data_IF_759132268207
#
_entry.id   IF_759132268207
#
_cell.length_a   1.000
_cell.length_b   1.000
_cell.length_c   1.000
_cell.angle_alpha   90.00
_cell.angle_beta   90.00
_cell.angle_gamma   90.00
#
_symmetry.space_group_name_H-M   'P 1'
#
loop_
_entity.id
_entity.type
_entity.pdbx_description
1 polymer ?
#
# COMPACT_ATOMS: atom_id res chain seq x y z
N UNK A 1 -31.05 14.14 -6.90
CA UNK A 1 -29.96 14.16 -7.65
C UNK A 1 -28.80 13.59 -6.94
N UNK A 2 -28.69 12.20 -6.68
CA UNK A 2 -28.28 10.94 -5.67
C UNK A 2 -26.74 10.32 -6.66
N UNK A 3 -25.77 10.97 -6.42
CA UNK A 3 -24.73 9.91 -5.88
C UNK A 3 -24.64 8.98 -7.04
N UNK A 4 -23.85 9.18 -7.91
CA UNK A 4 -23.64 8.45 -8.98
C UNK A 4 -21.59 7.46 -8.42
N UNK A 5 -22.22 6.20 -8.50
CA UNK A 5 -21.17 5.49 -8.61
C UNK A 5 -19.88 5.31 -8.63
N UNK A 6 -18.80 5.95 -6.99
CA UNK A 6 -17.54 5.53 -7.01
C UNK A 6 -18.21 4.43 -5.61
N UNK A 7 -17.39 3.38 -5.81
CA UNK A 7 -17.06 2.67 -5.14
C UNK A 7 -17.22 3.07 -3.42
N UNK A 8 -17.83 3.37 -2.56
CA UNK A 8 -17.70 3.91 -0.99
C UNK A 8 -16.20 3.72 -0.95
N UNK A 9 -15.66 4.98 -1.19
CA UNK A 9 -13.83 4.87 -0.60
C UNK A 9 -13.71 4.79 0.52
N UNK A 10 -14.69 5.05 1.78
CA UNK A 10 -14.99 4.82 2.98
C UNK A 10 -15.39 3.61 3.14
N UNK A 11 -15.89 2.42 3.01
CA UNK A 11 -16.26 1.26 3.25
C UNK A 11 -14.49 0.34 2.87
N UNK A 12 -13.66 0.89 1.73
CA UNK A 12 -12.67 0.17 1.61
C UNK A 12 -11.20 0.44 1.88
N UNK A 13 -11.47 2.13 2.61
CA UNK A 13 -9.99 2.72 3.18
C UNK A 13 -9.62 1.98 4.54
N UNK A 14 -10.85 1.58 5.48
CA UNK A 14 -10.60 1.54 6.60
C UNK A 14 -11.00 -0.03 7.28
N UNK A 15 -11.84 -0.72 6.36
CA UNK A 15 -12.87 -1.60 7.34
C UNK A 15 -12.36 -3.18 6.74
N UNK A 16 -11.77 -2.57 5.03
CA UNK A 16 -10.99 -4.24 4.31
C UNK A 16 -9.69 -4.28 4.65
N UNK A 17 -8.94 -3.22 5.36
CA UNK A 17 -7.82 -2.91 5.44
C UNK A 17 -7.79 -3.77 7.12
N UNK A 18 -8.44 -3.45 7.84
CA UNK A 18 -9.09 -3.56 9.19
C UNK A 18 -9.33 -5.57 9.09
N UNK A 19 -9.80 -5.61 8.42
CA UNK A 19 -10.11 -7.06 8.04
C UNK A 19 -9.37 -7.85 7.79
N UNK A 20 -8.23 -7.11 6.74
CA UNK A 20 -7.02 -7.92 6.36
C UNK A 20 -5.93 -8.41 7.81
N UNK A 21 -6.07 -7.11 8.55
CA UNK A 21 -4.94 -7.15 9.64
C UNK A 21 -5.57 -7.95 10.64
N UNK A 22 -7.20 -8.38 10.37
CA UNK A 22 -7.88 -9.56 11.77
C UNK A 22 -7.57 -10.48 10.94
N UNK A 23 -6.91 -11.42 9.72
CA UNK A 23 -7.25 -12.07 8.92
C UNK A 23 -8.73 -12.91 8.53
N UNK A 24 -9.47 -12.02 8.51
CA UNK A 24 -11.24 -12.45 8.72
C UNK A 24 -11.59 -12.47 7.31
N UNK A 25 -10.63 -13.67 7.01
CA UNK A 25 -10.83 -14.50 5.10
C UNK A 25 -12.24 -14.42 4.76
N UNK A 26 -13.36 -15.31 5.36
CA UNK A 26 -14.36 -15.28 5.67
C UNK A 26 -15.64 -14.22 5.37
N UNK A 27 -15.43 -13.35 6.28
CA UNK A 27 -16.24 -11.63 6.14
C UNK A 27 -16.10 -10.98 4.75
N UNK A 28 -14.56 -10.99 4.72
CA UNK A 28 -13.88 -10.71 3.67
C UNK A 28 -14.61 -11.20 1.98
N UNK A 29 -14.88 -12.37 1.92
CA UNK A 29 -15.58 -13.11 1.26
C UNK A 29 -17.04 -12.43 1.15
N UNK A 30 -17.54 -12.39 1.81
CA UNK A 30 -19.11 -12.47 2.23
C UNK A 30 -19.48 -11.12 1.61
N UNK A 31 -18.54 -9.97 1.73
CA UNK A 31 -18.79 -8.49 1.78
C UNK A 31 -18.58 -8.26 -0.25
N UNK A 32 -17.87 -9.37 -0.42
CA UNK A 32 -17.64 -9.03 -2.24
C UNK A 32 -18.53 -9.62 -2.82
N UNK A 33 -18.94 -11.35 -2.47
CA UNK A 33 -19.94 -11.38 -3.08
C UNK A 33 -21.70 -10.80 -2.83
N UNK A 34 -21.46 -9.94 -2.05
CA UNK A 34 -22.74 -8.82 -1.89
C UNK A 34 -22.44 -8.18 -3.19
N UNK A 35 -21.42 -7.06 -3.24
CA UNK A 35 -21.07 -6.27 -3.82
C UNK A 35 -21.21 -6.70 -5.74
N UNK A 36 -21.02 -8.32 -5.71
CA UNK A 36 -21.38 -8.80 -6.67
C UNK A 36 -22.46 -9.15 -7.09
N UNK A 37 -23.13 -9.02 -6.47
CA UNK A 37 -24.83 -9.02 -6.91
C UNK A 37 -25.63 -7.78 -6.92
N UNK A 38 -24.97 -6.49 -5.96
CA UNK A 38 -24.86 -5.54 -6.58
C UNK A 38 -24.70 -5.04 -8.20
N UNK A 39 -23.15 -5.69 -8.59
CA UNK A 39 -22.92 -5.29 -10.19
C UNK A 39 -23.80 -6.03 -10.68
N UNK A 40 -24.00 -6.72 -10.58
CA UNK A 40 -25.29 -7.30 -11.50
C UNK A 40 -26.27 -6.53 -11.96
N UNK A 41 -26.95 -6.15 -10.30
CA UNK A 41 -28.09 -5.65 -10.34
C UNK A 41 -27.87 -3.98 -11.11
N UNK A 42 -26.77 -3.81 -10.60
CA UNK A 42 -26.60 -2.55 -11.87
C UNK A 42 -26.02 -2.42 -12.42
N UNK A 43 -25.95 -3.20 -13.45
CA UNK A 43 -25.61 -3.99 -14.92
C UNK A 43 -23.80 -3.15 -15.33
N UNK A 44 -22.95 -3.15 -14.09
CA UNK A 44 -21.72 -2.38 -14.33
C UNK A 44 -21.05 -2.99 -16.00
N UNK A 45 -20.31 -2.14 -16.38
CA UNK A 45 -19.59 -2.14 -17.59
C UNK A 45 -18.28 -2.62 -17.09
N UNK A 46 -18.23 -3.83 -18.11
CA UNK A 46 -16.84 -4.56 -18.21
C UNK A 46 -15.53 -3.83 -17.77
N UNK A 47 -16.05 -2.07 -18.11
CA UNK A 47 -14.24 -1.13 -17.74
C UNK A 47 -14.46 -1.43 -16.72
N UNK A 48 -15.52 -0.64 -16.25
CA UNK A 48 -15.68 -0.38 -14.78
C UNK A 48 -15.54 -1.32 -14.06
N UNK A 49 -15.66 -2.54 -14.21
CA UNK A 49 -14.73 -3.30 -13.19
C UNK A 49 -13.60 -4.12 -13.64
N UNK A 50 -12.89 -3.72 -14.69
CA UNK A 50 -11.50 -3.96 -14.92
C UNK A 50 -10.97 -2.74 -14.31
N UNK A 51 -11.55 -1.76 -14.40
CA UNK A 51 -10.73 -0.34 -13.79
C UNK A 51 -10.71 -0.63 -11.96
N UNK A 52 -11.89 -1.28 -11.12
CA UNK A 52 -12.13 -1.26 -9.74
C UNK A 52 -10.97 -2.13 -9.47
N UNK A 53 -11.06 -3.54 -10.40
CA UNK A 53 -10.01 -4.95 -9.84
C UNK A 53 -8.60 -4.05 -10.16
N UNK A 54 -8.26 -3.61 -10.67
CA UNK A 54 -7.06 -2.71 -11.23
C UNK A 54 -6.75 -2.12 -9.94
N UNK A 55 -7.15 -1.38 -9.41
CA UNK A 55 -7.43 -0.46 -7.77
C UNK A 55 -6.92 -1.81 -6.63
N UNK A 56 -8.12 -2.56 -6.72
CA UNK A 56 -7.47 -3.46 -5.64
C UNK A 56 -6.41 -4.18 -6.19
N UNK A 57 -5.64 -4.18 -7.28
CA UNK A 57 -4.49 -5.30 -7.19
C UNK A 57 -3.29 -4.51 -6.84
N UNK A 58 -3.88 -3.16 -6.42
CA UNK A 58 -2.63 -2.07 -6.30
C UNK A 58 -2.82 -1.82 -4.91
N UNK A 59 -3.99 -1.87 -4.12
CA UNK A 59 -4.13 -1.65 -2.46
C UNK A 59 -3.72 -2.86 -1.93
N UNK A 60 -4.19 -4.26 -2.22
CA UNK A 60 -3.56 -5.52 -2.16
C UNK A 60 -1.92 -5.97 -1.84
N UNK A 61 -1.25 -5.11 -2.94
CA UNK A 61 0.14 -4.91 -3.19
C UNK A 61 0.34 -3.74 -2.10
N UNK A 62 0.13 -2.59 -1.91
CA UNK A 62 0.42 -1.82 -0.70
C UNK A 62 0.23 -2.40 0.84
N UNK A 63 -1.07 -3.44 0.76
CA UNK A 63 -1.23 -3.71 1.96
C UNK A 63 -0.19 -5.16 2.70
N UNK A 64 0.03 -5.66 1.46
CA UNK A 64 1.28 -6.57 1.94
C UNK A 64 2.89 -6.11 2.06
N UNK A 65 3.39 -4.83 1.78
CA UNK A 65 3.94 -4.54 1.96
C UNK A 65 4.37 -3.24 3.33
N UNK A 66 3.37 -3.03 3.39
CA UNK A 66 2.69 -2.37 4.54
C UNK A 66 2.59 -4.02 5.65
N UNK A 67 2.53 -4.76 6.10
CA UNK A 67 2.83 -6.07 6.39
C UNK A 67 4.40 -6.45 6.22
N UNK A 68 5.51 -6.12 5.66
CA UNK A 68 6.28 -6.54 5.51
C UNK A 68 6.80 -7.54 4.70
N UNK A 69 6.26 -8.31 3.55
CA UNK A 69 6.45 -8.81 3.00
C UNK A 69 7.58 -8.64 1.79
N UNK A 70 8.10 -9.14 0.94
CA UNK A 70 9.30 -8.40 0.87
C UNK A 70 8.61 -8.63 -1.34
N UNK A 71 9.13 -7.55 -1.61
CA UNK A 71 8.56 -7.23 -3.20
C UNK A 71 9.20 -8.10 -4.33
N UNK A 72 9.92 -9.17 -3.81
CA UNK A 72 10.11 -10.00 -4.79
C UNK A 72 8.92 -10.70 -5.21
N UNK A 73 8.16 -10.84 -3.95
CA UNK A 73 6.81 -12.31 -4.00
C UNK A 73 6.02 -11.36 -4.59
N UNK A 74 5.65 -10.05 -4.45
CA UNK A 74 4.91 -9.11 -4.97
C UNK A 74 4.85 -8.83 -6.85
N UNK A 75 6.11 -8.90 -7.11
CA UNK A 75 6.12 -8.62 -7.95
C UNK A 75 4.95 -9.66 -9.19
N UNK A 76 6.03 -10.60 -9.33
CA UNK A 76 5.11 -11.73 -10.16
C UNK A 76 3.37 -11.80 -9.82
N UNK A 77 3.17 -11.75 -8.21
CA UNK A 77 1.58 -11.65 -7.99
C UNK A 77 0.69 -10.62 -8.39
N UNK A 78 1.76 -9.21 -8.57
CA UNK A 78 0.61 -7.54 -9.44
C UNK A 78 1.12 -8.56 -10.78
N UNK A 79 1.79 -8.76 -11.17
CA UNK A 79 1.81 -9.01 -12.96
C UNK A 79 0.96 -10.23 -13.41
N UNK A 80 1.02 -11.13 -12.77
CA UNK A 80 0.11 -12.01 -12.96
C UNK A 80 -1.69 -11.56 -12.89
N UNK A 81 -1.63 -11.08 -11.91
CA UNK A 81 -3.06 -10.37 -12.26
C UNK A 81 -3.43 -9.55 -13.01
N UNK A 82 -2.38 -8.15 -13.45
CA UNK A 82 -2.77 -7.35 -14.33
C UNK A 82 -2.38 -7.94 -15.30
N UNK A 83 -1.98 -9.03 -15.83
CA UNK A 83 -2.66 -9.61 -17.10
C UNK A 83 -3.79 -10.38 -17.04
N UNK A 84 -4.06 -10.65 -16.15
CA UNK A 84 -5.31 -11.91 -16.46
C UNK A 84 -6.43 -10.62 -16.38
N UNK A 85 -6.28 -9.87 -15.74
CA UNK A 85 -7.76 -8.75 -15.60
C UNK A 85 -7.66 -7.61 -17.15
N UNK A 86 -6.96 -7.86 -17.89
CA UNK A 86 -6.76 -6.85 -18.97
C UNK A 86 -7.10 -7.79 -20.32
N UNK A 87 -7.08 -9.44 -19.61
CA UNK A 87 -7.29 -10.37 -20.85
C UNK A 87 -8.84 -10.83 -20.90
N UNK A 88 -9.44 -10.87 -19.87
CA UNK A 88 -10.65 -11.02 -19.93
C UNK A 88 -12.33 -10.10 -20.17
N UNK A 89 -12.90 -10.36 -20.35
CA UNK A 89 -14.05 -9.85 -21.29
C UNK A 89 -15.68 -10.29 -20.59
N UNK A 90 -15.65 -10.96 -19.64
CA UNK A 90 -16.60 -11.56 -19.20
C UNK A 90 -16.60 -10.95 -17.42
N UNK A 91 -18.08 -10.08 -16.82
CA UNK A 91 -17.83 -9.78 -15.48
C UNK A 91 -17.98 -11.19 -14.46
N UNK A 92 -18.65 -12.42 -15.12
CA UNK A 92 -18.30 -13.45 -14.15
C UNK A 92 -16.62 -13.60 -14.46
N UNK A 93 -16.33 -13.85 -15.07
CA UNK A 93 -14.82 -14.21 -15.11
C UNK A 93 -13.69 -13.20 -14.03
N UNK A 94 -13.93 -12.03 -14.32
CA UNK A 94 -13.77 -10.66 -13.39
C UNK A 94 -14.16 -10.69 -12.14
N UNK A 95 -15.31 -11.29 -11.83
CA UNK A 95 -16.14 -10.95 -10.48
C UNK A 95 -15.06 -12.50 -9.31
N UNK A 96 -14.33 -14.07 -10.58
CA UNK A 96 -14.38 -14.75 -10.47
C UNK A 96 -12.80 -14.98 -9.71
N UNK A 97 -12.25 -13.98 -10.65
CA UNK A 97 -10.75 -13.13 -10.72
C UNK A 97 -10.80 -12.32 -9.22
N UNK A 98 -11.68 -11.49 -8.90
CA UNK A 98 -11.50 -10.82 -7.62
C UNK A 98 -11.06 -11.53 -6.49
N UNK A 99 -12.10 -12.67 -6.64
CA UNK A 99 -12.20 -14.25 -5.06
C UNK A 99 -10.79 -14.15 -5.00
N UNK A 100 -10.10 -14.64 -6.17
CA UNK A 100 -8.83 -15.41 -6.51
C UNK A 100 -7.72 -14.31 -5.90
N UNK A 101 -7.97 -13.22 -6.11
CA UNK A 101 -6.89 -12.58 -5.77
C UNK A 101 -6.99 -12.40 -4.38
N UNK A 102 -8.02 -11.98 -3.96
CA UNK A 102 -8.15 -12.13 -2.42
C UNK A 102 -7.99 -13.17 -1.73
N UNK A 103 -8.06 -14.16 -2.46
CA UNK A 103 -7.42 -15.54 -1.47
C UNK A 103 -5.93 -15.82 -1.75
N UNK A 104 -5.02 -15.35 -3.31
CA UNK A 104 -3.92 -15.13 -3.40
C UNK A 104 -3.35 -14.11 -1.88
N UNK A 105 -3.42 -13.07 -1.93
CA UNK A 105 -3.08 -11.65 -1.10
C UNK A 105 -3.46 -11.79 0.55
N UNK A 106 -4.70 -12.31 0.44
CA UNK A 106 -4.73 -13.16 2.22
C UNK A 106 -3.78 -14.14 2.52
N UNK A 107 -3.89 -15.02 1.57
CA UNK A 107 -2.61 -16.57 1.93
C UNK A 107 -1.42 -15.61 1.84
N UNK A 108 -1.05 -14.87 0.98
CA UNK A 108 0.70 -14.38 1.59
C UNK A 108 0.67 -13.58 3.21
N UNK A 109 -0.44 -13.11 3.63
CA UNK A 109 -0.53 -12.44 4.76
C UNK A 109 -0.60 -13.36 5.40
N UNK A 110 -1.34 -14.43 5.83
CA UNK A 110 -1.39 -15.77 6.52
C UNK A 110 -0.60 -17.09 6.22
N UNK A 111 0.31 -16.74 5.22
CA UNK A 111 0.94 -18.54 5.32
C UNK A 111 2.62 -18.06 5.90
N UNK A 112 2.81 -17.03 5.97
CA UNK A 112 4.29 -16.44 6.34
C UNK A 112 5.31 -16.73 5.52
N UNK A 113 5.16 -17.00 4.31
CA UNK A 113 6.23 -17.12 3.39
C UNK A 113 7.61 -15.63 3.53
N UNK A 114 8.18 -16.38 4.31
CA UNK A 114 9.72 -15.52 4.89
C UNK A 114 9.85 -14.95 6.39
N UNK A 115 8.98 -15.50 7.40
CA UNK A 115 9.65 -15.35 8.49
C UNK A 115 11.05 -16.00 8.70
N UNK A 116 11.67 -16.53 7.72
CA UNK A 116 12.97 -17.24 7.84
C UNK A 116 13.92 -17.00 7.96
N UNK A 117 14.26 -14.74 8.11
CA UNK A 117 15.66 -14.76 8.51
C UNK A 117 15.78 -13.38 9.14
N UNK A 118 14.96 -12.86 9.53
CA UNK A 118 15.24 -11.94 10.70
C UNK A 118 13.63 -11.23 11.58
N UNK A 119 13.33 -11.78 12.22
CA UNK A 119 12.24 -11.57 13.33
C UNK A 119 12.44 -9.59 13.93
N UNK A 120 13.70 -9.25 13.78
CA UNK A 120 13.95 -8.11 14.16
C UNK A 120 14.06 -7.27 12.96
N UNK A 121 13.97 -7.46 11.71
CA UNK A 121 13.75 -6.62 10.72
C UNK A 121 12.40 -6.67 10.54
N UNK A 122 11.31 -7.79 10.79
CA UNK A 122 9.76 -7.15 10.81
C UNK A 122 9.11 -6.25 11.52
N UNK A 123 9.76 -6.54 12.67
CA UNK A 123 9.05 -5.56 13.66
C UNK A 123 9.83 -4.21 13.61
N UNK A 124 11.20 -4.13 12.77
CA UNK A 124 11.82 -2.71 12.94
C UNK A 124 10.83 -2.00 11.59
N UNK A 125 10.52 -2.89 10.17
CA UNK A 125 9.83 -2.62 9.18
C UNK A 125 8.40 -1.95 9.91
N UNK A 126 7.87 -3.10 10.50
CA UNK A 126 6.33 -2.54 11.49
C UNK A 126 6.19 -1.43 11.89
N UNK A 127 7.47 -0.94 12.34
CA UNK A 127 7.40 0.31 13.53
C UNK A 127 7.39 1.21 12.44
N UNK A 128 8.03 1.42 11.25
CA UNK A 128 8.16 2.19 10.71
C UNK A 128 7.27 2.58 9.82
N UNK A 129 6.66 1.36 9.30
CA UNK A 129 5.02 1.83 8.90
C UNK A 129 3.82 2.26 9.52
N UNK A 130 4.13 1.81 10.46
CA UNK A 130 2.72 2.50 12.01
C UNK A 130 3.46 4.06 12.24
N UNK A 131 4.81 4.50 12.20
CA UNK A 131 4.82 5.46 12.64
C UNK A 131 5.16 6.60 11.46
N UNK A 132 5.07 6.32 10.26
CA UNK A 132 5.53 7.03 8.91
C UNK A 132 5.53 8.47 9.05
N UNK A 133 3.95 9.19 9.89
CA UNK A 133 3.72 10.90 10.05
C UNK A 133 4.48 11.34 11.26
N UNK A 134 5.35 10.17 11.71
CA UNK A 134 5.91 10.84 13.24
C UNK A 134 7.68 10.84 12.80
N UNK A 135 8.68 11.37 13.70
CA UNK A 135 9.92 11.93 13.89
C UNK A 135 10.51 10.14 13.98
N UNK A 136 11.12 9.59 12.91
CA UNK A 136 11.72 8.51 13.30
C UNK A 136 12.84 8.20 13.73
N UNK A 137 13.38 7.60 15.25
CA UNK A 137 14.23 7.45 15.98
C UNK A 137 14.62 6.35 16.25
N UNK A 138 15.75 5.52 15.75
CA UNK A 138 16.58 5.16 16.52
C UNK A 138 16.07 4.80 18.29
N UNK A 139 16.57 5.62 18.73
CA UNK A 139 16.32 5.42 20.27
C UNK A 139 15.13 5.38 20.66
N UNK A 140 14.46 5.48 19.91
CA UNK A 140 12.84 4.95 19.85
C UNK A 140 12.45 3.37 19.58
N UNK A 141 13.25 3.33 18.44
CA UNK A 141 13.30 1.70 18.02
C UNK A 141 13.76 0.85 18.94
N UNK A 142 15.05 1.34 19.59
CA UNK A 142 16.24 0.59 20.62
C UNK A 142 14.98 0.14 21.52
N UNK A 143 14.32 1.04 22.19
CA UNK A 143 13.29 0.98 22.99
C UNK A 143 12.45 0.09 23.08
N UNK A 144 11.74 0.23 21.62
CA UNK A 144 10.45 -0.52 21.86
C UNK A 144 10.77 -2.15 21.53
N UNK A 145 12.14 -2.47 20.96
CA UNK A 145 13.02 -3.58 20.69
C UNK A 145 13.29 -4.32 21.54
N UNK A 146 13.89 -3.53 22.50
CA UNK A 146 14.93 -3.62 23.60
C UNK A 146 16.17 -4.63 23.03
N UNK A 147 16.43 -3.36 21.89
CA UNK A 147 17.68 -4.19 21.09
C UNK A 147 18.75 -2.90 21.28
N UNK A 148 20.10 -3.11 20.61
CA UNK A 148 20.66 -1.61 20.47
C UNK A 148 20.54 -0.93 19.13
N UNK A 149 20.74 0.11 19.48
CA UNK A 149 20.61 1.11 17.57
C UNK A 149 21.40 0.53 16.61
N UNK A 150 22.78 0.05 17.38
CA UNK A 150 23.98 -0.44 16.69
C UNK A 150 23.53 -1.82 15.85
N UNK A 151 23.00 -2.90 16.89
CA UNK A 151 22.46 -4.00 15.72
C UNK A 151 21.42 -3.91 15.07
N UNK A 152 20.52 -2.99 15.44
CA UNK A 152 19.43 -2.62 14.77
C UNK A 152 19.53 -1.80 13.31
N UNK A 153 20.53 -0.69 13.16
CA UNK A 153 21.17 -0.35 11.97
C UNK A 153 21.80 -1.39 11.21
N UNK A 154 22.82 -2.18 11.65
CA UNK A 154 23.29 -2.84 10.82
C UNK A 154 22.65 -4.13 10.72
N UNK A 155 21.66 -4.94 11.25
CA UNK A 155 20.75 -6.13 10.68
C UNK A 155 20.09 -5.45 9.77
N UNK A 156 19.08 -3.99 9.70
CA UNK A 156 18.51 -3.62 8.88
C UNK A 156 19.59 -3.31 7.49
N UNK A 157 20.25 -2.67 7.76
CA UNK A 157 21.21 -2.39 6.57
C UNK A 157 22.01 -3.85 5.58
N UNK A 158 22.22 -4.54 6.35
CA UNK A 158 22.53 -6.02 5.67
C UNK A 158 21.39 -6.72 5.03
N UNK A 159 19.85 -6.44 5.69
CA UNK A 159 18.90 -7.37 4.81
C UNK A 159 18.43 -6.28 3.81
N UNK A 160 18.28 -4.76 3.99
CA UNK A 160 17.33 -4.32 3.21
C UNK A 160 18.47 -3.52 2.04
N UNK A 161 19.71 -3.46 2.00
CA UNK A 161 20.63 -3.01 1.22
C UNK A 161 21.27 -1.43 1.41
N UNK A 162 19.57 -0.98 2.25
CA UNK A 162 20.00 0.46 2.44
C UNK A 162 19.24 1.05 4.09
N UNK A 163 19.69 1.67 4.14
CA UNK A 163 19.39 2.52 6.03
C UNK A 163 18.33 2.65 6.41
N UNK A 164 17.64 2.56 7.66
CA UNK A 164 16.80 2.66 8.08
C UNK A 164 15.93 4.40 7.56
N UNK A 165 17.00 5.32 7.97
CA UNK A 165 16.29 6.51 7.69
C UNK A 165 16.76 6.62 6.02
N UNK A 166 17.23 5.87 5.17
CA UNK A 166 16.43 6.23 3.85
C UNK A 166 15.30 5.10 3.31
N UNK A 167 15.14 4.23 4.24
CA UNK A 167 13.85 3.33 4.01
C UNK A 167 12.53 4.21 4.53
N UNK A 168 12.95 5.08 5.37
CA UNK A 168 11.99 5.88 6.31
C UNK A 168 12.15 7.27 5.41
N UNK A 169 12.15 7.68 4.30
CA UNK A 169 12.22 8.37 3.51
C UNK A 169 11.93 8.18 2.69
N UNK A 170 11.94 7.08 1.43
CA UNK A 170 11.58 6.17 0.83
C UNK A 170 9.88 6.53 0.82
N UNK A 171 9.54 5.36 1.91
CA UNK A 171 8.17 5.00 2.24
C UNK A 171 6.82 6.30 2.85
N UNK A 172 8.17 7.65 3.31
CA UNK A 172 7.05 8.96 3.34
C UNK A 172 7.04 9.34 1.70
N UNK A 173 7.74 9.52 0.68
CA UNK A 173 7.88 9.83 -0.68
C UNK A 173 7.11 9.16 -1.38
N UNK A 174 7.10 7.65 -1.28
CA UNK A 174 5.95 7.05 -1.97
C UNK A 174 4.19 7.25 -1.63
N UNK A 175 4.06 7.64 -0.28
CA UNK A 175 2.94 7.93 0.52
C UNK A 175 2.61 9.42 -0.09
N UNK A 176 3.35 10.75 0.03
CA UNK A 176 3.58 11.91 -0.98
C UNK A 176 2.82 11.69 -1.97
N UNK A 177 3.44 10.87 -2.88
CA UNK A 177 2.94 10.97 -4.53
C UNK A 177 1.30 10.62 -4.50
N UNK A 178 0.94 9.33 -3.26
CA UNK A 178 -0.53 9.71 -3.44
C UNK A 178 -1.19 10.33 -3.06
N UNK A 179 -0.70 10.94 -2.20
CA UNK A 179 -1.35 12.53 -1.60
C UNK A 179 -1.45 13.71 -2.89
N UNK A 180 -0.04 13.13 -3.61
CA UNK A 180 -0.26 14.43 -4.25
C UNK A 180 -0.88 14.27 -5.95
N UNK A 181 -1.39 12.90 -6.11
CA UNK A 181 -2.40 12.29 -7.12
C UNK A 181 -3.75 12.35 -6.60
N UNK A 182 -4.10 12.25 -5.45
CA UNK A 182 -5.73 11.64 -4.97
C UNK A 182 -6.52 13.03 -4.20
N UNK A 183 -5.41 14.00 -3.53
CA UNK A 183 -6.33 15.00 -2.90
C UNK A 183 -5.66 16.30 -3.55
N UNK A 184 -6.25 17.69 -3.07
CA UNK A 184 -6.03 18.93 -3.22
C UNK A 184 -5.12 19.68 -2.30
N UNK A 185 -4.53 18.96 -1.25
CA UNK A 185 -3.94 19.14 0.00
C UNK A 185 -2.50 20.18 -1.07
N UNK A 186 -1.98 21.33 0.32
CA UNK A 186 -0.67 22.18 -0.72
C UNK A 186 0.45 20.84 -0.36
N UNK A 187 1.43 21.53 -1.11
CA UNK A 187 2.60 20.69 -0.66
C UNK A 187 3.31 21.02 0.74
N UNK A 188 2.73 22.23 1.13
CA UNK A 188 3.17 22.33 1.82
C UNK A 188 2.42 21.68 3.70
N UNK A 189 0.91 21.15 3.11
CA UNK A 189 0.82 20.71 4.06
C UNK A 189 0.35 19.00 4.40
N UNK A 190 1.41 18.55 2.84
CA UNK A 190 1.54 17.59 2.32
C UNK A 190 2.62 16.75 3.19
N UNK A 191 3.79 18.23 2.88
CA UNK A 191 5.36 18.06 4.02
C UNK A 191 4.86 18.01 5.43
N UNK A 192 3.93 18.38 5.87
CA UNK A 192 3.66 18.63 7.44
C UNK A 192 3.37 16.98 7.84
N UNK A 193 2.34 17.48 7.09
CA UNK A 193 1.22 15.53 7.78
C UNK A 193 2.41 14.53 7.89
N UNK A 194 3.50 14.28 6.68
CA UNK A 194 4.57 13.72 6.92
C UNK A 194 5.78 13.50 7.22
N UNK A 195 5.53 14.21 8.52
CA UNK A 195 6.99 14.83 9.37
C UNK A 195 8.19 15.02 9.21
N UNK A 196 7.93 15.38 7.76
CA UNK A 196 9.15 16.73 7.33
C UNK A 196 9.39 18.29 8.30
N UNK A 197 10.30 18.11 8.45
CA UNK A 197 10.72 20.20 8.88
C UNK A 197 10.21 20.91 8.60
N UNK A 198 10.24 21.28 7.01
CA UNK A 198 10.24 22.24 6.11
C UNK A 198 9.88 21.83 4.56
N UNK A 199 9.38 22.57 3.83
CA UNK A 199 9.22 22.47 2.73
C UNK A 199 10.13 22.67 1.44
N UNK A 200 11.08 22.68 2.09
CA UNK A 200 12.33 22.93 1.22
C UNK A 200 13.17 21.63 1.52
N UNK A 201 13.54 21.01 2.60
CA UNK A 201 13.94 19.47 2.62
C UNK A 201 12.73 18.81 2.22
N UNK A 202 11.45 18.63 2.40
CA UNK A 202 10.64 18.07 1.52
C UNK A 202 10.91 17.56 0.26
N UNK A 203 11.03 18.88 -0.43
CA UNK A 203 11.27 19.13 -1.91
C UNK A 203 12.39 18.98 -2.33
N UNK A 204 13.63 18.77 -1.71
CA UNK A 204 15.16 18.18 -1.75
C UNK A 204 14.97 16.22 -1.91
N UNK A 205 14.28 16.11 -0.63
CA UNK A 205 14.20 14.52 -0.75
C UNK A 205 13.07 13.95 -1.85
N UNK A 206 12.02 14.93 -2.31
CA UNK A 206 11.03 14.17 -2.96
C UNK A 206 12.00 14.26 -4.34
N UNK A 207 12.40 15.10 -4.95
CA UNK A 207 13.07 15.20 -6.03
C UNK A 207 14.69 14.16 -6.20
N UNK A 208 14.86 14.07 -4.82
CA UNK A 208 16.31 13.20 -5.11
C UNK A 208 15.87 11.31 -5.28
N UNK A 209 14.65 11.52 -4.85
CA UNK A 209 13.72 9.85 -5.05
C UNK A 209 12.93 9.81 -6.23
N UNK A 210 12.27 10.75 -7.03
CA UNK A 210 11.43 10.60 -8.18
C UNK A 210 12.33 11.46 -9.38
N UNK A 211 13.05 12.37 -9.29
CA UNK A 211 14.09 12.82 -10.46
C UNK A 211 12.57 14.11 -10.81
N UNK A 212 11.81 14.43 -10.30
CA UNK A 212 11.10 15.24 -10.39
C UNK A 212 10.57 16.09 -9.10
N UNK A 213 10.12 17.45 -9.41
CA UNK A 213 9.29 18.44 -8.26
C UNK A 213 8.56 17.78 -7.28
N UNK A 214 7.62 17.67 -6.46
CA UNK A 214 6.13 17.82 -6.14
C UNK A 214 5.29 17.94 -6.68
N UNK A 215 5.56 19.25 -7.30
CA UNK A 215 4.37 20.20 -8.42
C UNK A 215 4.36 19.51 -9.53
N UNK A 216 5.71 19.43 -10.06
CA UNK A 216 5.69 18.59 -11.06
C UNK A 216 5.25 17.17 -11.32
N UNK A 217 5.20 16.26 -10.75
CA UNK A 217 4.56 15.21 -10.63
C UNK A 217 3.11 15.29 -10.28
N UNK A 218 2.95 16.01 -9.65
CA UNK A 218 0.70 16.09 -9.46
C UNK A 218 0.49 16.59 -10.84
N UNK A 219 1.47 17.69 -11.71
CA UNK A 219 0.83 17.97 -12.81
C UNK A 219 1.05 17.32 -14.53
N UNK A 220 1.89 16.23 -14.30
CA UNK A 220 2.44 15.58 -15.49
C UNK A 220 1.21 14.31 -15.39
N UNK A 221 0.92 13.60 -14.08
CA UNK A 221 -0.63 12.99 -14.32
C UNK A 221 -1.94 13.50 -14.67
N UNK A 222 -2.05 14.76 -15.08
CA UNK A 222 -3.23 15.48 -14.82
C UNK A 222 -3.59 15.76 -16.42
N UNK A 223 -2.82 15.53 -16.84
CA UNK A 223 -2.63 15.27 -18.75
C UNK A 223 -2.93 14.73 -19.49
#
# INVERSE_FOLDING_TARGET
>A
MEDTFLSDINIFSNRISFLIELHAKHEIIYIIKNKHKDEIENEISITDKKNDLLIWNAIYSKEIIKNGIATKYLHPIYNKFYKEISSLSSIDKLQKLELDMIDTYVNLLINDTEVTDNFVINRILKHLHLNIESTISLKKLSNDLNLSQGYISDCFKKHMGITIMNYAKKIRIDRAKVLLLTTNDSILDISIRLGFHDQSHFYKVFKSFTGVSPSQYRNENFG
#
